data_IF_260669514030
#
_entry.id   IF_260669514030
#
_cell.length_a   1.000
_cell.length_b   1.000
_cell.length_c   1.000
_cell.angle_alpha   90.00
_cell.angle_beta   90.00
_cell.angle_gamma   90.00
#
_symmetry.space_group_name_H-M   'P 1'
#
loop_
_entity.id
_entity.type
_entity.pdbx_description
1 polymer ?
#
# COMPACT_ATOMS: atom_id res chain seq x y z
N UNK A 1 2.09 6.66 -51.68
CA UNK A 1 3.13 5.64 -51.35
C UNK A 1 2.60 7.25 -49.81
N UNK A 2 1.81 6.99 -48.91
CA UNK A 2 1.62 7.82 -47.69
C UNK A 2 2.26 7.32 -46.51
N UNK A 3 3.49 8.12 -45.91
CA UNK A 3 4.14 7.77 -45.36
C UNK A 3 3.81 8.40 -44.10
N UNK A 4 2.72 9.11 -43.17
CA UNK A 4 2.40 9.64 -42.19
C UNK A 4 3.13 9.43 -41.43
N UNK A 5 3.93 10.84 -40.68
CA UNK A 5 4.68 11.04 -39.65
C UNK A 5 3.86 11.16 -38.32
N UNK A 6 3.56 9.55 -37.99
CA UNK A 6 3.53 9.31 -36.43
C UNK A 6 4.82 9.25 -35.70
N UNK A 7 5.19 10.20 -35.51
CA UNK A 7 6.68 10.30 -34.57
C UNK A 7 6.65 11.25 -33.63
N UNK A 8 6.42 10.83 -32.76
CA UNK A 8 6.67 11.79 -30.89
C UNK A 8 5.33 12.15 -30.79
N UNK A 9 4.88 11.61 -29.88
CA UNK A 9 4.41 11.90 -28.76
C UNK A 9 3.85 10.81 -27.88
N UNK A 10 4.62 9.30 -27.34
CA UNK A 10 4.53 8.46 -26.64
C UNK A 10 4.80 9.23 -25.20
N UNK A 11 4.01 10.07 -24.96
CA UNK A 11 4.30 10.14 -23.75
C UNK A 11 5.00 9.40 -23.11
N UNK A 12 5.98 9.51 -22.37
CA UNK A 12 6.66 8.79 -21.17
C UNK A 12 5.90 9.13 -19.90
N UNK A 13 4.66 8.76 -19.35
CA UNK A 13 4.40 8.26 -18.58
C UNK A 13 5.19 7.46 -17.74
N UNK A 14 6.01 7.97 -17.31
CA UNK A 14 6.70 7.66 -16.38
C UNK A 14 6.49 7.44 -14.65
N UNK A 15 5.73 6.32 -14.78
CA UNK A 15 5.31 5.64 -13.26
C UNK A 15 7.04 6.11 -12.53
N UNK A 16 6.94 6.78 -11.49
CA UNK A 16 7.46 6.75 -10.21
C UNK A 16 6.92 5.57 -10.03
N UNK A 17 7.51 4.42 -9.74
CA UNK A 17 7.04 3.10 -8.90
C UNK A 17 7.76 3.21 -7.93
N UNK A 18 7.61 3.74 -7.25
CA UNK A 18 8.27 3.51 -5.47
C UNK A 18 7.67 1.85 -5.27
N UNK A 19 8.84 1.04 -5.28
CA UNK A 19 8.67 -0.40 -5.37
C UNK A 19 7.97 -0.48 -4.06
N UNK A 20 7.97 0.10 -2.51
CA UNK A 20 7.56 0.29 -1.62
C UNK A 20 7.20 1.69 -1.01
N UNK A 21 6.27 1.53 -0.22
CA UNK A 21 5.84 2.93 0.24
C UNK A 21 6.64 4.30 1.57
N UNK A 22 7.96 3.15 1.25
CA UNK A 22 9.31 4.16 2.14
C UNK A 22 9.90 4.33 1.10
N UNK A 23 9.85 4.29 -0.32
CA UNK A 23 11.11 4.56 -1.17
C UNK A 23 12.09 5.42 -1.44
N UNK A 24 11.31 6.37 -1.37
CA UNK A 24 11.34 8.32 -1.40
C UNK A 24 12.17 8.31 -0.52
N UNK A 25 11.66 8.38 1.03
CA UNK A 25 12.27 8.41 2.28
C UNK A 25 13.26 7.84 2.84
N UNK A 26 13.57 6.56 1.67
CA UNK A 26 14.71 5.34 2.24
C UNK A 26 15.90 6.25 1.28
N UNK A 27 15.87 6.76 0.49
CA UNK A 27 16.89 7.54 -0.85
C UNK A 27 17.12 8.41 -0.43
N UNK A 28 16.85 9.10 0.65
CA UNK A 28 17.24 10.61 1.49
C UNK A 28 17.43 10.17 2.72
N UNK A 29 16.61 9.86 3.56
CA UNK A 29 16.94 9.82 5.16
C UNK A 29 17.89 8.72 5.28
N UNK A 30 17.83 7.46 4.49
CA UNK A 30 18.72 6.34 4.98
C UNK A 30 19.43 5.42 3.54
N UNK A 31 20.23 5.89 2.72
CA UNK A 31 20.30 5.36 1.71
C UNK A 31 21.16 4.05 1.86
N UNK A 32 22.15 4.32 2.62
CA UNK A 32 23.42 3.29 3.04
C UNK A 32 22.64 2.75 4.05
N UNK A 33 21.86 2.39 4.65
CA UNK A 33 21.07 1.59 5.68
C UNK A 33 20.74 -0.03 5.38
N UNK A 34 21.15 -0.98 5.53
CA UNK A 34 20.85 -2.03 4.90
C UNK A 34 19.07 -2.53 5.76
N UNK A 35 18.48 -3.50 4.66
CA UNK A 35 17.17 -3.67 4.77
C UNK A 35 16.52 -3.88 6.69
N UNK A 36 17.17 -4.70 7.08
CA UNK A 36 16.17 -5.22 8.17
C UNK A 36 17.05 -3.75 9.44
N UNK A 37 17.95 -3.23 8.59
CA UNK A 37 18.16 -1.75 10.02
C UNK A 37 17.15 -0.42 9.48
N UNK A 38 16.65 -0.56 8.37
CA UNK A 38 16.18 0.62 7.69
C UNK A 38 14.73 0.83 8.68
N UNK A 39 13.96 0.02 9.77
CA UNK A 39 13.60 0.69 10.44
C UNK A 39 13.52 1.02 11.87
N UNK A 40 15.21 1.13 11.94
CA UNK A 40 15.65 2.01 13.11
C UNK A 40 16.14 3.26 12.95
N UNK A 41 16.77 3.21 11.33
CA UNK A 41 17.29 4.86 11.10
C UNK A 41 16.01 5.28 10.47
N UNK A 42 15.25 4.92 9.60
CA UNK A 42 14.04 5.84 9.49
C UNK A 42 12.55 6.13 10.83
N UNK A 43 12.77 5.56 12.01
CA UNK A 43 12.00 5.96 12.88
C UNK A 43 12.72 7.10 13.79
N UNK A 44 14.44 6.75 13.52
CA UNK A 44 15.19 7.65 14.29
C UNK A 44 15.69 9.55 13.06
N UNK A 45 14.78 10.20 13.78
CA UNK A 45 15.35 11.59 12.80
C UNK A 45 17.03 12.11 12.96
N UNK A 46 17.48 11.45 13.87
CA UNK A 46 18.75 11.65 14.24
C UNK A 46 20.10 11.06 13.90
N UNK A 47 19.12 9.41 13.45
CA UNK A 47 20.01 9.08 12.01
C UNK A 47 19.88 9.30 10.71
N UNK A 48 19.25 9.56 10.50
CA UNK A 48 18.68 10.44 9.40
C UNK A 48 19.59 11.25 8.28
N UNK A 49 20.61 11.15 7.77
CA UNK A 49 21.42 11.72 6.77
C UNK A 49 20.65 13.33 6.28
N UNK A 50 20.03 13.02 5.68
CA UNK A 50 18.92 14.58 5.51
C UNK A 50 17.93 14.25 6.11
N UNK A 51 17.64 15.19 7.12
CA UNK A 51 16.08 15.21 7.93
C UNK A 51 15.03 15.11 6.87
N UNK A 52 14.53 14.32 6.91
CA UNK A 52 13.10 13.67 6.06
C UNK A 52 12.12 13.36 6.77
N UNK A 53 10.77 13.88 6.73
CA UNK A 53 9.43 13.35 7.31
C UNK A 53 9.11 12.62 6.61
N UNK A 54 8.77 11.74 7.36
CA UNK A 54 7.99 10.33 6.65
C UNK A 54 6.70 10.79 6.30
N UNK A 55 6.20 10.14 5.19
CA UNK A 55 4.68 10.04 5.23
C UNK A 55 4.05 9.29 6.00
N UNK A 56 2.93 8.82 5.79
CA UNK A 56 1.33 8.05 6.79
C UNK A 56 1.84 6.54 6.49
N UNK A 57 2.19 6.67 5.08
CA UNK A 57 2.22 5.32 4.64
C UNK A 57 3.66 4.89 4.54
N UNK A 58 4.54 5.23 5.06
CA UNK A 58 5.67 4.93 5.15
C UNK A 58 5.99 4.53 6.24
N UNK A 59 5.30 5.89 7.35
CA UNK A 59 5.04 5.34 8.79
C UNK A 59 4.62 3.92 9.11
N UNK A 60 3.36 3.81 8.98
CA UNK A 60 2.38 2.28 8.74
C UNK A 60 3.54 1.16 8.41
N UNK A 61 4.55 1.31 7.49
CA UNK A 61 5.24 0.53 6.54
C UNK A 61 6.59 -0.14 7.73
N UNK A 62 7.12 1.52 8.00
CA UNK A 62 8.35 0.84 8.78
C UNK A 62 7.28 0.23 10.04
N UNK A 63 6.44 0.56 11.26
CA UNK A 63 5.83 0.06 12.14
C UNK A 63 5.71 -1.84 11.62
N UNK A 64 4.84 -2.08 10.69
CA UNK A 64 4.57 -3.43 10.07
C UNK A 64 6.24 -3.69 10.02
N UNK A 65 7.18 -3.62 9.18
CA UNK A 65 8.38 -4.56 8.95
C UNK A 65 9.11 -4.49 10.74
N UNK A 66 9.07 -3.39 11.71
CA UNK A 66 9.59 -3.66 12.65
C UNK A 66 8.62 -4.58 14.19
N UNK A 67 7.36 -5.25 13.66
CA UNK A 67 6.62 -5.67 13.96
C UNK A 67 6.50 -7.03 13.55
N UNK A 68 6.98 -7.42 12.84
CA UNK A 68 6.98 -8.61 11.81
C UNK A 68 8.73 -8.98 11.43
N UNK A 69 9.52 -8.25 12.15
CA UNK A 69 10.55 -8.56 11.90
C UNK A 69 11.32 -9.95 12.06
N UNK A 70 11.08 -10.92 13.32
CA UNK A 70 11.43 -12.24 13.43
C UNK A 70 10.64 -13.17 12.15
N UNK A 71 9.18 -12.42 11.79
CA UNK A 71 8.60 -13.36 10.70
C UNK A 71 9.06 -13.01 9.14
N UNK A 72 9.37 -11.67 9.27
CA UNK A 72 9.95 -11.90 7.98
C UNK A 72 11.66 -12.54 8.07
N UNK A 73 11.98 -12.30 8.60
CA UNK A 73 13.26 -13.14 8.73
C UNK A 73 13.15 -14.58 8.96
N UNK A 74 12.13 -15.25 9.30
CA UNK A 74 11.89 -16.34 9.33
C UNK A 74 10.84 -17.03 7.81
N UNK A 75 10.21 -16.59 7.71
CA UNK A 75 9.28 -16.98 6.68
C UNK A 75 9.68 -16.00 5.03
N UNK A 76 9.86 -14.93 5.08
CA UNK A 76 9.96 -13.77 4.28
C UNK A 76 11.43 -13.80 3.37
N UNK A 77 12.14 -14.77 3.66
CA UNK A 77 13.51 -14.82 2.95
C UNK A 77 13.67 -13.39 3.16
N UNK A 78 13.98 -12.72 4.22
CA UNK A 78 14.62 -11.23 4.87
C UNK A 78 13.97 -10.34 3.66
N UNK A 79 13.38 -10.63 3.36
CA UNK A 79 12.23 -9.11 2.40
C UNK A 79 11.44 -8.36 3.01
N UNK A 80 12.40 -7.33 4.01
CA UNK A 80 12.87 -5.97 4.76
C UNK A 80 12.64 -4.85 3.38
N UNK A 81 11.34 -4.04 3.73
CA UNK A 81 10.97 -2.98 3.23
C UNK A 81 11.45 -3.33 1.83
N UNK A 82 10.87 -4.07 0.87
CA UNK A 82 10.32 -4.58 -0.45
C UNK A 82 9.06 -4.50 -0.75
N UNK A 83 8.91 -4.74 -2.20
CA UNK A 83 7.51 -5.05 -2.64
C UNK A 83 6.71 -6.30 -2.25
N UNK A 84 7.87 -7.23 -1.68
CA UNK A 84 7.29 -8.72 -1.32
C UNK A 84 6.78 -8.42 -0.22
N UNK A 85 7.10 -7.24 0.85
CA UNK A 85 6.85 -7.40 2.42
C UNK A 85 5.69 -7.71 2.48
N UNK A 86 4.80 -6.80 2.15
CA UNK A 86 3.18 -6.98 2.65
C UNK A 86 2.71 -8.03 1.69
N UNK A 87 2.90 -8.53 0.77
CA UNK A 87 2.04 -9.75 -0.09
C UNK A 87 2.79 -10.92 0.58
N UNK A 88 3.97 -11.09 1.16
CA UNK A 88 4.27 -12.56 1.96
C UNK A 88 3.68 -13.00 2.97
N UNK A 89 3.69 -11.50 3.67
CA UNK A 89 3.06 -10.87 5.35
C UNK A 89 1.30 -12.00 5.29
N UNK A 90 0.72 -10.87 4.07
CA UNK A 90 -0.48 -11.41 4.10
C UNK A 90 -1.25 -12.67 3.27
N UNK A 91 0.00 -12.74 2.17
CA UNK A 91 -0.72 -13.89 0.85
C UNK A 91 -0.09 -14.89 1.10
N UNK A 92 1.27 -15.29 1.07
CA UNK A 92 2.22 -16.53 1.01
C UNK A 92 2.83 -17.08 2.59
N UNK A 93 2.27 -16.44 3.31
CA UNK A 93 2.52 -17.10 4.62
C UNK A 93 1.27 -17.54 5.61
N UNK A 94 1.14 -18.84 6.12
CA UNK A 94 0.15 -19.24 7.11
C UNK A 94 -0.08 -18.06 7.81
N UNK A 95 -1.61 -17.15 8.67
CA UNK A 95 -1.62 -16.59 9.61
C UNK A 95 -1.29 -17.41 10.96
N UNK A 96 -1.79 -18.54 11.24
CA UNK A 96 -1.43 -18.83 12.16
C UNK A 96 0.50 -19.30 12.85
N UNK A 97 1.23 -19.33 11.48
CA UNK A 97 2.84 -19.20 11.81
C UNK A 97 3.08 -17.83 11.84
N UNK A 98 2.35 -16.47 12.23
CA UNK A 98 2.97 -15.47 12.54
C UNK A 98 3.09 -14.81 13.47
N UNK A 99 3.91 -14.04 14.06
CA UNK A 99 3.32 -13.82 15.68
C UNK A 99 2.46 -13.23 15.72
N UNK A 100 2.38 -13.22 17.79
CA UNK A 100 1.18 -12.17 17.80
C UNK A 100 1.30 -10.73 17.76
N UNK A 101 2.74 -10.62 17.82
CA UNK A 101 2.62 -9.18 17.52
C UNK A 101 2.66 -8.15 16.06
N UNK A 102 2.89 -9.33 14.95
CA UNK A 102 3.05 -9.19 13.63
C UNK A 102 1.30 -9.15 13.63
N UNK A 103 0.71 -10.49 14.15
CA UNK A 103 -0.81 -10.16 12.96
C UNK A 103 -1.17 -9.05 14.17
N UNK A 104 -1.36 -8.81 15.04
CA UNK A 104 -2.16 -7.84 16.24
C UNK A 104 -1.16 -6.24 14.76
N UNK A 105 -0.63 -5.87 14.56
CA UNK A 105 0.20 -4.88 13.45
C UNK A 105 -0.50 -4.81 12.14
N UNK A 106 -0.89 -6.12 11.59
CA UNK A 106 -1.57 -6.40 10.10
C UNK A 106 -3.20 -5.93 10.17
N UNK A 107 -3.44 -6.27 11.32
CA UNK A 107 -5.13 -5.86 11.23
C UNK A 107 -5.45 -4.18 11.36
N UNK A 108 -4.31 -3.39 11.41
CA UNK A 108 -4.94 -1.74 10.88
C UNK A 108 -3.74 -1.42 10.02
N UNK A 109 -2.85 -2.20 9.54
CA UNK A 109 -2.13 -1.62 8.63
C UNK A 109 -2.09 -2.33 6.84
N UNK A 110 -3.22 -3.65 7.26
CA UNK A 110 -4.02 -3.82 5.99
C UNK A 110 -5.59 -3.65 6.19
N UNK A 111 -6.19 -2.47 5.07
CA UNK A 111 -7.56 -3.10 4.62
C UNK A 111 -8.24 -4.01 5.20
N UNK A 112 -9.14 -4.53 6.48
CA UNK A 112 -9.94 -5.55 6.78
C UNK A 112 -10.61 -6.09 5.78
N UNK A 113 -10.74 -6.59 4.85
CA UNK A 113 -11.64 -7.27 4.13
C UNK A 113 -12.44 -8.43 4.90
N UNK A 114 -13.30 -8.00 5.88
CA UNK A 114 -14.07 -8.59 7.00
C UNK A 114 -15.23 -8.10 6.80
N UNK A 115 -15.74 -9.66 6.32
CA UNK A 115 -17.40 -9.63 6.38
C UNK A 115 -18.43 -8.52 6.07
N UNK A 116 -18.37 -7.89 5.42
CA UNK A 116 -19.62 -7.74 5.05
C UNK A 116 -20.60 -8.65 4.41
N UNK A 117 -21.87 -9.36 5.18
CA UNK A 117 -22.59 -10.22 5.16
C UNK A 117 -23.00 -9.51 3.53
N UNK A 118 -23.49 -10.97 2.91
CA UNK A 118 -24.17 -11.10 1.55
C UNK A 118 -24.66 -9.80 0.97
N UNK A 119 -24.16 -9.02 0.42
CA UNK A 119 -24.81 -8.09 -0.14
C UNK A 119 -24.47 -8.26 -2.02
N UNK A 120 -25.04 -8.98 -2.57
CA UNK A 120 -24.62 -8.99 -4.12
C UNK A 120 -24.20 -7.89 -4.75
N UNK A 121 -23.00 -7.74 -5.02
CA UNK A 121 -22.32 -6.89 -5.25
C UNK A 121 -22.75 -6.67 -6.55
N UNK A 122 -23.84 -5.66 -7.00
CA UNK A 122 -24.76 -5.79 -8.76
C UNK A 122 -24.56 -4.57 -9.15
N UNK A 123 -23.02 -3.91 -9.34
CA UNK A 123 -22.63 -3.81 -10.75
C UNK A 123 -21.30 -3.36 -10.82
N UNK A 124 -20.17 -3.25 -12.14
CA UNK A 124 -19.02 -2.69 -12.31
C UNK A 124 -18.35 -1.28 -11.10
N UNK A 125 -19.27 -0.67 -10.51
CA UNK A 125 -19.47 0.67 -9.76
C UNK A 125 -19.23 0.65 -8.27
N UNK A 126 -19.74 -0.72 -8.00
CA UNK A 126 -19.72 -1.19 -6.39
C UNK A 126 -20.81 -0.28 -5.06
N UNK A 127 -22.03 0.34 -5.68
CA UNK A 127 -22.90 0.75 -5.69
C UNK A 127 -23.90 -0.15 -5.24
N UNK A 128 -24.58 -0.07 -3.42
CA UNK A 128 -25.69 -0.73 -2.62
C UNK A 128 -27.06 -0.29 -3.70
N UNK A 129 -27.87 -1.11 -3.24
CA UNK A 129 -29.40 -0.63 -3.99
C UNK A 129 -29.80 0.29 -3.66
N UNK A 130 -29.48 0.93 -2.21
CA UNK A 130 -29.68 1.73 -1.16
C UNK A 130 -29.28 3.38 -2.16
N UNK A 131 -28.05 3.46 -2.27
CA UNK A 131 -27.37 4.42 -3.08
C UNK A 131 -27.67 4.53 -4.65
N UNK A 132 -28.35 3.07 -5.20
CA UNK A 132 -28.94 3.37 -6.23
C UNK A 132 -30.53 3.91 -6.10
N UNK A 133 -30.80 3.75 -5.56
CA UNK A 133 -31.88 4.41 -4.84
C UNK A 133 -32.30 5.82 -4.50
N UNK A 134 -31.45 6.46 -3.69
CA UNK A 134 -31.25 7.86 -3.56
C UNK A 134 -30.41 8.82 -4.92
N UNK A 135 -29.79 8.19 -5.06
CA UNK A 135 -29.00 8.74 -6.93
C UNK A 135 -30.50 9.10 -8.01
N UNK A 136 -31.54 7.79 -7.57
CA UNK A 136 -32.53 8.43 -8.58
C UNK A 136 -33.16 8.82 -8.46
N UNK A 137 -33.75 9.20 -6.84
CA UNK A 137 -34.52 10.19 -6.31
C UNK A 137 -33.61 11.27 -6.39
N UNK A 138 -32.27 11.65 -5.89
CA UNK A 138 -31.64 13.34 -6.41
C UNK A 138 -31.46 12.89 -7.81
N UNK A 139 -31.88 12.69 -9.23
CA UNK A 139 -32.18 12.67 -10.44
C UNK A 139 -33.66 13.00 -10.52
N UNK A 140 -34.59 12.59 -10.34
CA UNK A 140 -35.71 12.83 -10.74
C UNK A 140 -36.09 14.02 -9.61
N UNK A 141 -35.81 14.52 -8.77
CA UNK A 141 -36.31 15.89 -8.19
C UNK A 141 -35.22 17.14 -9.05
N UNK A 142 -34.22 16.91 -9.66
CA UNK A 142 -33.72 17.90 -10.81
C UNK A 142 -34.11 17.58 -12.51
N UNK A 143 -34.45 16.93 -12.73
CA UNK A 143 -35.43 16.83 -13.91
C UNK A 143 -36.95 17.62 -13.78
N UNK A 144 -37.14 17.28 -12.64
CA UNK A 144 -38.78 17.89 -12.72
C UNK A 144 -38.78 19.82 -12.42
N UNK A 145 -37.58 20.61 -12.58
CA UNK A 145 -37.48 22.10 -11.97
C UNK A 145 -37.32 22.56 -13.33
#
# INVERSE_FOLDING_TARGET
MAWLLLGVCFAHFFSCLAEHPCEAEVNVACPDTPGAELGRCLRNPEEHETPTALSSECTDFVALNLACAEDIESHCDDAFFTDDTTPCLTQWTDSSSLTQRCTSVMSWAVPQILEAEEEPVTDELGLSDEDYAEKMEWQGEREGG
#
